data_IF_042357529836
#
_entry.id   IF_042357529836
#
_cell.length_a   1.000
_cell.length_b   1.000
_cell.length_c   1.000
_cell.angle_alpha   90.00
_cell.angle_beta   90.00
_cell.angle_gamma   90.00
#
_symmetry.space_group_name_H-M   'P 1'
#
loop_
_entity.id
_entity.type
_entity.pdbx_description
1 polymer ?
#
# COMPACT_ATOMS: atom_id res chain seq x y z
N UNK A 1 -8.12 1.99 5.69
CA UNK A 1 -9.28 1.76 5.86
C UNK A 1 -10.27 1.01 4.83
N UNK A 2 -10.40 2.23 4.18
CA UNK A 2 -11.40 1.61 2.88
C UNK A 2 -10.56 0.67 1.86
N UNK A 3 -9.65 1.10 1.34
CA UNK A 3 -8.90 0.34 0.30
C UNK A 3 -8.60 -1.10 0.80
N UNK A 4 -8.39 -1.40 2.26
CA UNK A 4 -8.44 -2.39 3.03
C UNK A 4 -9.98 -3.43 3.03
N UNK A 5 -10.72 -2.80 3.97
CA UNK A 5 -12.04 -3.45 3.81
C UNK A 5 -12.73 -3.92 1.95
N UNK A 6 -12.45 -2.94 1.01
CA UNK A 6 -12.75 -3.59 -0.18
C UNK A 6 -11.92 -4.86 -0.87
N UNK A 7 -10.61 -5.16 -0.37
CA UNK A 7 -9.56 -5.96 -0.58
C UNK A 7 -10.28 -7.18 0.26
N UNK A 8 -10.89 -7.58 1.24
CA UNK A 8 -11.41 -8.16 2.30
C UNK A 8 -12.19 -8.83 1.32
N UNK A 9 -13.32 -7.25 0.94
CA UNK A 9 -14.36 -8.23 0.20
C UNK A 9 -14.40 -8.79 -0.82
N UNK A 10 -12.76 -8.37 -1.75
CA UNK A 10 -12.86 -8.95 -2.62
C UNK A 10 -12.57 -10.81 -2.60
N UNK A 11 -11.59 -10.82 -1.68
CA UNK A 11 -11.42 -12.10 -0.95
C UNK A 11 -12.11 -12.57 -0.54
N UNK A 12 -13.40 -12.36 -0.05
CA UNK A 12 -14.60 -13.30 0.20
C UNK A 12 -15.08 -13.36 -0.74
N UNK A 13 -15.33 -12.54 -1.50
CA UNK A 13 -15.98 -13.39 -3.07
C UNK A 13 -15.29 -14.45 -3.60
N UNK A 14 -13.86 -14.05 -4.00
CA UNK A 14 -13.05 -15.08 -4.35
C UNK A 14 -13.32 -16.60 -3.67
N UNK A 15 -13.03 -16.52 -2.53
CA UNK A 15 -13.67 -17.53 -1.95
C UNK A 15 -15.31 -18.39 -1.55
N UNK A 16 -15.87 -17.47 -1.72
CA UNK A 16 -17.08 -17.76 -1.46
C UNK A 16 -17.77 -17.51 -2.84
N UNK A 17 -17.89 -18.37 -3.72
CA UNK A 17 -18.13 -18.10 -4.93
C UNK A 17 -19.96 -17.99 -5.21
N UNK A 18 -21.04 -18.26 -4.29
CA UNK A 18 -21.87 -17.82 -4.49
C UNK A 18 -22.52 -17.54 -2.97
N UNK A 19 -21.58 -16.60 -2.31
CA UNK A 19 -22.26 -15.50 -0.86
C UNK A 19 -23.16 -14.57 -1.14
N UNK A 20 -23.82 -14.65 -0.26
CA UNK A 20 -25.16 -13.01 -0.65
C UNK A 20 -23.92 -12.23 -0.57
N UNK A 21 -24.16 -10.92 -1.18
CA UNK A 21 -23.30 -10.14 -1.36
C UNK A 21 -23.58 -8.67 -0.03
N UNK A 22 -22.66 -8.89 1.01
CA UNK A 22 -22.50 -7.84 2.22
C UNK A 22 -22.13 -6.67 1.43
N UNK A 23 -22.45 -5.56 2.41
CA UNK A 23 -22.54 -3.91 2.04
C UNK A 23 -20.67 -3.87 2.13
N UNK A 24 -20.20 -3.17 1.51
CA UNK A 24 -18.73 -2.79 1.96
C UNK A 24 -18.51 -2.38 3.20
N UNK A 25 -19.27 -1.89 3.70
CA UNK A 25 -19.09 -1.05 5.11
C UNK A 25 -18.90 -1.83 5.94
N UNK A 26 -19.45 -3.29 5.53
CA UNK A 26 -19.41 -4.39 7.09
C UNK A 26 -17.87 -5.07 7.34
N UNK A 27 -17.52 -4.99 5.72
CA UNK A 27 -16.01 -5.51 5.41
C UNK A 27 -15.08 -4.05 6.13
N UNK A 28 -15.66 -3.04 6.09
CA UNK A 28 -14.75 -1.70 6.39
C UNK A 28 -14.61 -1.36 7.73
N UNK A 29 -15.62 -1.60 8.36
CA UNK A 29 -15.82 -1.73 10.03
C UNK A 29 -15.23 -3.34 10.74
N UNK A 30 -15.04 -4.45 10.29
CA UNK A 30 -14.13 -5.69 10.83
C UNK A 30 -12.79 -5.30 10.72
N UNK A 31 -12.07 -4.51 9.34
CA UNK A 31 -10.87 -4.17 9.26
C UNK A 31 -10.78 -3.30 10.22
N UNK A 32 -11.36 -2.12 10.36
CA UNK A 32 -11.25 -0.96 11.58
C UNK A 32 -11.19 -2.08 12.75
N UNK A 33 -12.05 -2.30 13.14
CA UNK A 33 -11.95 -3.12 14.48
C UNK A 33 -10.50 -4.33 14.97
N UNK A 34 -10.21 -4.85 13.93
CA UNK A 34 -9.17 -5.72 14.22
C UNK A 34 -7.53 -4.77 14.55
N UNK A 35 -7.83 -3.46 13.58
CA UNK A 35 -6.57 -2.06 13.87
C UNK A 35 -6.79 -1.15 14.88
N UNK A 36 -7.83 -1.16 15.31
CA UNK A 36 -8.28 -0.62 16.62
C UNK A 36 -7.80 -1.59 18.22
N UNK A 37 -7.66 -2.71 17.54
CA UNK A 37 -7.32 -3.41 18.80
C UNK A 37 -5.85 -3.75 18.99
N UNK A 38 -5.54 -3.62 17.65
CA UNK A 38 -3.63 -3.70 17.35
C UNK A 38 -3.26 -2.54 17.83
N UNK A 39 -3.90 -1.54 17.82
CA UNK A 39 -3.00 -0.13 17.85
C UNK A 39 -3.19 0.01 19.56
N UNK A 40 -3.88 -0.80 20.03
CA UNK A 40 -3.45 -1.24 21.80
C UNK A 40 -2.48 -1.58 22.00
N UNK A 41 -1.87 -2.06 21.14
CA UNK A 41 -0.25 -3.13 21.55
C UNK A 41 0.81 -2.21 21.65
N UNK A 42 1.60 -2.21 22.54
CA UNK A 42 2.88 -1.20 22.93
C UNK A 42 4.00 -2.16 22.47
N UNK A 43 3.53 -2.94 21.78
CA UNK A 43 5.38 -3.80 21.14
C UNK A 43 5.14 -3.54 19.71
N UNK A 44 5.67 -2.92 19.21
CA UNK A 44 5.65 -2.45 17.55
C UNK A 44 7.43 -3.34 17.31
N UNK A 45 8.23 -3.79 17.99
CA UNK A 45 9.61 -4.50 17.80
C UNK A 45 9.31 -6.09 17.24
N UNK A 46 8.05 -6.57 17.49
CA UNK A 46 8.06 -7.81 17.12
C UNK A 46 6.82 -7.54 15.83
N UNK A 47 6.63 -6.89 15.41
CA UNK A 47 5.83 -6.02 13.90
C UNK A 47 6.54 -5.76 13.10
N UNK A 48 7.89 -5.39 13.32
CA UNK A 48 9.17 -5.27 12.19
C UNK A 48 9.15 -6.36 11.76
N UNK A 49 9.43 -7.69 12.34
CA UNK A 49 10.00 -8.75 11.30
C UNK A 49 8.95 -9.35 10.74
N UNK A 50 8.12 -9.43 10.90
CA UNK A 50 6.56 -9.41 10.41
C UNK A 50 6.36 -8.89 9.51
N UNK A 51 6.38 -7.29 9.25
CA UNK A 51 6.09 -6.76 8.24
C UNK A 51 7.45 -6.78 7.14
N UNK A 52 9.01 -7.06 7.51
CA UNK A 52 9.77 -7.49 6.40
C UNK A 52 9.37 -8.66 5.75
N UNK A 53 9.04 -10.11 6.48
CA UNK A 53 8.18 -11.28 5.54
C UNK A 53 7.01 -11.26 4.58
N UNK A 54 6.39 -9.99 5.69
CA UNK A 54 4.89 -9.64 4.89
C UNK A 54 5.35 -9.29 3.53
N UNK A 55 6.22 -7.98 3.64
CA UNK A 55 6.14 -7.59 2.14
C UNK A 55 7.21 -8.13 1.37
N UNK A 56 8.08 -9.11 2.02
CA UNK A 56 8.62 -9.84 0.79
C UNK A 56 7.79 -10.96 -0.23
N UNK A 57 6.81 -11.47 0.57
CA UNK A 57 6.00 -12.24 0.52
C UNK A 57 5.19 -11.49 -0.73
N UNK A 58 4.71 -10.46 -0.39
CA UNK A 58 3.59 -9.60 -0.98
C UNK A 58 3.81 -9.10 -2.35
N UNK A 59 5.30 -8.84 -2.06
CA UNK A 59 5.86 -8.04 -3.45
C UNK A 59 6.65 -9.30 -4.28
N UNK A 60 6.84 -10.54 -3.34
CA UNK A 60 7.07 -11.37 -4.35
C UNK A 60 5.97 -12.04 -5.39
N UNK A 61 4.63 -12.40 -4.40
CA UNK A 61 3.94 -12.68 -5.20
C UNK A 61 3.48 -11.62 -6.39
N UNK A 62 3.07 -10.56 -6.04
CA UNK A 62 2.87 -9.50 -6.98
C UNK A 62 3.61 -9.33 -8.72
N UNK A 63 4.47 -9.23 -8.57
CA UNK A 63 5.49 -9.42 -9.83
C UNK A 63 5.47 -10.78 -10.15
N UNK A 64 5.51 -11.88 -9.43
CA UNK A 64 5.42 -12.82 -10.18
C UNK A 64 4.67 -13.55 -10.68
N UNK A 65 2.96 -12.99 -10.38
CA UNK A 65 1.87 -13.07 -10.68
C UNK A 65 1.98 -11.95 -11.73
N UNK A 66 2.28 -10.69 -12.00
CA UNK A 66 2.65 -10.13 -13.20
C UNK A 66 3.40 -11.09 -14.42
N UNK A 67 4.10 -11.63 -13.68
CA UNK A 67 5.08 -11.69 -15.09
C UNK A 67 4.89 -13.17 -15.73
N UNK A 68 3.97 -14.04 -14.60
CA UNK A 68 3.05 -14.91 -15.35
C UNK A 68 1.84 -14.91 -15.82
N UNK A 69 1.17 -14.41 -15.40
CA UNK A 69 -0.38 -13.42 -16.52
C UNK A 69 0.01 -13.25 -17.87
N UNK A 70 1.68 -12.61 -18.41
CA UNK A 70 1.85 -12.37 -19.57
C UNK A 70 1.59 -10.55 -19.93
N UNK A 71 1.76 -10.21 -21.07
CA UNK A 71 0.73 -9.05 -21.64
C UNK A 71 -0.28 -9.78 -22.28
N UNK A 72 -0.98 -9.20 -22.00
CA UNK A 72 -2.50 -8.88 -22.37
C UNK A 72 -2.30 -8.48 -23.89
N UNK A 73 -3.27 -9.03 -24.38
CA UNK A 73 -3.55 -8.66 -25.98
C UNK A 73 -4.86 -8.11 -26.36
N UNK A 74 -4.77 -7.20 -26.77
CA UNK A 74 -6.17 -6.10 -27.06
C UNK A 74 -6.70 -5.35 -25.83
N UNK A 75 -5.79 -4.86 -25.13
CA UNK A 75 -6.17 -3.77 -23.89
C UNK A 75 -6.06 -1.67 -24.23
N UNK A 76 -7.17 -1.68 -24.30
CA UNK A 76 -7.05 -0.45 -24.52
C UNK A 76 -6.90 0.82 -23.07
N UNK A 77 -6.29 1.57 -23.45
CA UNK A 77 -5.46 2.44 -22.38
C UNK A 77 -5.98 3.48 -22.64
N UNK A 78 -7.11 3.84 -23.11
CA UNK A 78 -8.07 4.73 -23.42
C UNK A 78 -8.72 5.71 -21.79
N UNK A 79 -9.21 6.52 -22.17
CA UNK A 79 -10.19 7.39 -20.60
C UNK A 79 -11.19 6.04 -20.71
N UNK A 80 -11.45 5.64 -19.40
CA UNK A 80 -12.54 4.61 -19.37
C UNK A 80 -13.96 5.79 -19.22
N UNK A 81 -14.15 6.80 -18.98
CA UNK A 81 -15.35 7.47 -19.04
C UNK A 81 -15.49 8.05 -20.16
N UNK A 82 -16.75 8.45 -20.80
CA UNK A 82 -16.80 8.75 -21.78
C UNK A 82 -17.27 10.30 -22.18
N UNK A 83 -17.26 10.84 -20.65
CA UNK A 83 -17.74 12.10 -20.28
C UNK A 83 -16.59 12.84 -19.51
N UNK A 84 -16.41 14.20 -19.88
CA UNK A 84 -15.32 14.84 -19.20
C UNK A 84 -15.29 15.43 -18.02
N UNK A 85 -16.52 15.39 -17.21
CA UNK A 85 -16.19 16.07 -15.89
C UNK A 85 -15.68 14.51 -15.00
N UNK A 86 -16.51 13.01 -15.57
CA UNK A 86 -15.88 12.02 -14.21
C UNK A 86 -14.61 11.50 -14.79
N UNK A 87 -14.11 12.19 -15.99
CA UNK A 87 -12.43 11.98 -16.31
C UNK A 87 -12.01 12.33 -15.57
N UNK A 88 -11.95 14.34 -15.40
CA UNK A 88 -11.54 14.82 -14.39
C UNK A 88 -11.69 14.80 -13.12
N UNK A 89 -12.25 14.00 -12.79
CA UNK A 89 -12.70 13.66 -11.17
C UNK A 89 -11.47 11.98 -11.16
N UNK A 90 -11.86 11.60 -11.83
CA UNK A 90 -10.86 10.03 -12.33
C UNK A 90 -9.30 10.33 -11.69
N UNK A 91 -9.05 11.80 -12.86
CA UNK A 91 -7.81 12.40 -12.97
C UNK A 91 -6.97 12.59 -11.28
N UNK A 92 -8.01 12.96 -10.96
CA UNK A 92 -7.78 13.70 -9.87
C UNK A 92 -7.46 12.71 -8.37
N UNK A 93 -8.34 11.22 -8.60
CA UNK A 93 -8.54 10.08 -8.01
C UNK A 93 -7.37 9.24 -7.95
N UNK A 94 -6.77 9.09 -8.79
CA UNK A 94 -5.77 8.79 -9.51
C UNK A 94 -4.66 9.37 -9.00
N UNK A 95 -4.28 10.79 -9.32
CA UNK A 95 -3.73 11.98 -8.45
C UNK A 95 -3.62 11.21 -7.39
N UNK A 96 -4.40 11.30 -6.46
CA UNK A 96 -4.65 11.16 -5.08
C UNK A 96 -4.06 9.57 -4.82
N UNK A 97 -4.39 8.14 -5.38
CA UNK A 97 -3.81 7.21 -4.99
C UNK A 97 -2.22 7.23 -4.89
N UNK A 98 -1.99 8.13 -6.20
CA UNK A 98 0.07 7.81 -5.87
C UNK A 98 0.18 8.42 -4.75
N UNK A 99 -0.30 10.19 -4.40
CA UNK A 99 -0.14 10.41 -3.37
C UNK A 99 0.07 10.11 -2.20
N UNK A 100 -0.65 9.06 -2.09
CA UNK A 100 -1.06 8.29 -1.10
C UNK A 100 0.30 7.07 -0.67
N UNK A 101 0.55 6.39 -2.09
CA UNK A 101 0.88 5.54 -2.05
C UNK A 101 2.50 5.96 -1.35
N UNK A 102 2.98 7.18 -2.03
CA UNK A 102 4.07 7.85 -1.25
C UNK A 102 4.08 8.89 -0.35
N UNK A 103 3.02 8.24 0.70
CA UNK A 103 2.67 8.92 1.62
C UNK A 103 3.25 8.47 2.89
N UNK A 104 4.90 7.88 2.74
CA UNK A 104 5.93 8.07 4.20
C UNK A 104 6.07 8.78 4.56
N UNK A 105 6.20 10.35 4.21
CA UNK A 105 6.67 11.01 4.72
C UNK A 105 6.62 11.67 6.49
N UNK A 106 5.65 10.89 6.54
CA UNK A 106 4.91 10.85 8.43
C UNK A 106 6.42 9.67 9.09
N UNK A 107 6.65 8.79 8.19
CA UNK A 107 7.49 7.68 8.88
C UNK A 107 8.99 8.26 9.04
N UNK A 108 9.42 9.16 7.89
CA UNK A 108 10.90 9.95 7.87
C UNK A 108 11.07 10.25 9.27
N UNK A 109 10.24 10.77 9.88
CA UNK A 109 10.83 11.77 11.32
C UNK A 109 11.23 10.57 12.11
N UNK A 110 10.29 9.29 11.94
CA UNK A 110 10.46 7.74 13.03
C UNK A 110 11.42 7.32 12.87
N UNK A 111 11.96 7.26 10.69
CA UNK A 111 13.15 6.59 11.00
C UNK A 111 14.23 7.53 11.34
N UNK A 112 14.17 8.82 11.13
CA UNK A 112 15.60 10.04 11.83
C UNK A 112 15.86 9.73 12.99
N UNK A 113 14.84 9.57 14.31
CA UNK A 113 15.03 9.35 15.31
C UNK A 113 15.97 8.31 16.06
N UNK A 114 15.79 7.12 15.04
CA UNK A 114 16.32 5.84 15.59
C UNK A 114 17.89 5.83 15.05
N UNK A 115 18.03 7.04 13.23
CA UNK A 115 19.35 6.97 13.32
C UNK A 115 20.24 7.89 14.31
N UNK A 116 21.50 7.15 14.41
CA UNK A 116 22.14 7.74 15.44
C UNK A 116 22.89 8.89 14.80
N UNK A 117 22.66 10.48 15.34
CA UNK A 117 23.15 11.77 15.30
C UNK A 117 23.74 11.92 16.33
N UNK A 118 24.96 12.61 15.72
CA UNK A 118 25.80 13.21 16.34
C UNK A 118 25.88 14.87 15.64
N UNK A 119 26.37 16.23 16.53
CA UNK A 119 26.88 17.31 16.06
C UNK A 119 27.53 17.25 14.62
N UNK A 120 28.81 16.19 14.83
CA UNK A 120 29.70 16.22 13.93
C UNK A 120 29.12 15.19 12.42
N UNK A 121 28.42 14.48 12.80
CA UNK A 121 27.75 13.50 12.09
C UNK A 121 26.15 13.74 11.68
N UNK A 122 25.67 14.17 10.72
CA UNK A 122 24.67 14.45 10.92
C UNK A 122 23.63 13.38 9.69
N UNK A 123 22.82 12.89 10.47
CA UNK A 123 21.60 12.09 9.88
C UNK A 123 20.91 11.94 8.56
N UNK A 124 21.54 13.30 7.73
CA UNK A 124 21.10 13.94 6.12
C UNK A 124 21.67 12.82 5.44
N UNK A 125 22.75 12.46 5.47
CA UNK A 125 23.68 11.42 4.70
C UNK A 125 22.95 10.01 4.18
N UNK A 126 23.22 9.56 5.49
CA UNK A 126 22.57 8.21 5.53
C UNK A 126 21.00 8.05 5.57
N UNK A 127 20.04 9.33 5.66
CA UNK A 127 18.85 8.93 5.12
C UNK A 127 18.66 9.42 3.79
N UNK A 128 19.52 10.09 2.90
CA UNK A 128 19.15 10.63 1.82
C UNK A 128 19.38 9.02 1.01
N UNK A 129 21.05 8.38 1.45
CA UNK A 129 20.95 7.31 0.69
C UNK A 129 19.77 5.98 1.03
N UNK A 130 19.48 6.29 1.79
CA UNK A 130 17.96 4.97 2.51
C UNK A 130 17.35 5.39 1.32
N UNK A 131 16.56 6.67 1.38
CA UNK A 131 15.30 7.70 0.74
C UNK A 131 15.52 6.92 -0.97
N UNK A 132 17.04 7.55 -1.33
CA UNK A 132 17.13 7.11 -2.83
C UNK A 132 16.87 5.62 -3.17
N UNK A 133 17.57 4.77 -2.62
CA UNK A 133 17.44 3.04 -2.46
C UNK A 133 16.32 2.43 -2.48
N UNK A 134 15.21 3.33 -0.94
CA UNK A 134 13.92 2.66 -1.19
C UNK A 134 13.05 3.03 -2.56
N UNK A 135 13.06 3.97 -2.60
CA UNK A 135 12.48 4.80 -4.27
C UNK A 135 12.92 3.51 -5.41
N UNK A 136 14.18 3.20 -5.33
CA UNK A 136 14.20 2.74 -6.32
C UNK A 136 13.84 1.68 -6.58
N UNK A 137 13.84 0.82 -5.21
CA UNK A 137 12.83 -0.38 -5.09
C UNK A 137 11.73 -0.44 -5.56
N UNK A 138 10.84 0.87 -5.06
CA UNK A 138 9.77 1.08 -5.23
C UNK A 138 9.06 1.07 -6.81
N UNK A 139 10.38 1.93 -7.72
CA UNK A 139 9.96 1.84 -8.77
C UNK A 139 10.04 0.55 -10.18
N UNK A 140 10.69 -0.29 -9.34
CA UNK A 140 11.25 -1.23 -10.02
C UNK A 140 9.86 -2.81 -9.53
N UNK A 141 9.09 -2.67 -8.58
CA UNK A 141 7.80 -2.90 -8.34
C UNK A 141 6.40 -2.15 -9.02
#
# INVERSE_FOLDING_TARGET
MVTGGKSLQKVHKLICGNCTPFKTKYFIMIFASIHFVLAHLPNFNSISGISLVAAVIYSTIAWAASVHKGIQEDVDYGYKSPDPPTTVFSFFSALGDVAFAYAGHNVVLEIQATIPSSPEKPSKKPMWKGVVVAYIVVGLC
#
